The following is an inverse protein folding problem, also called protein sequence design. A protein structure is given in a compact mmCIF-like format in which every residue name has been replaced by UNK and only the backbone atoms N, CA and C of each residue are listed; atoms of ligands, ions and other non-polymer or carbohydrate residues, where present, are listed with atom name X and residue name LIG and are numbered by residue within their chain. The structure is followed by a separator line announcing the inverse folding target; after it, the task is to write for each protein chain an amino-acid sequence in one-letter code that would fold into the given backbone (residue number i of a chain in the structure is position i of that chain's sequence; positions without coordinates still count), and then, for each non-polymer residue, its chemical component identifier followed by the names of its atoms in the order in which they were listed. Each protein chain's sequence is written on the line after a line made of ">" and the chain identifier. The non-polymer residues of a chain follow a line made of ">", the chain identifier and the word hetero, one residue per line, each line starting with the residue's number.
data_IF_043917727178
#
_entry.id   IF_043917727178
#
_cell.length_a   1.000
_cell.length_b   1.000
_cell.length_c   1.000
_cell.angle_alpha   90.00
_cell.angle_beta   90.00
_cell.angle_gamma   90.00
#
_symmetry.space_group_name_H-M   'P 1'
#
loop_
_entity.id
_entity.type
_entity.pdbx_description
1 polymer ?
#
# COMPACT_ATOMS: atom_id res chain seq x y z
N UNK A 1 -14.10 -0.45 11.07
CA UNK A 1 -13.16 -1.05 10.18
C UNK A 1 -13.38 -2.39 9.96
N UNK A 2 -12.98 -3.27 9.51
CA UNK A 2 -13.05 -4.78 9.62
C UNK A 2 -11.38 -5.22 9.81
N UNK A 3 -11.20 -6.03 10.52
CA UNK A 3 -9.84 -6.55 10.97
C UNK A 3 -8.90 -6.91 9.40
N UNK A 4 -10.00 -7.39 9.03
CA UNK A 4 -9.69 -7.85 7.15
C UNK A 4 -8.48 -6.58 6.70
N UNK A 5 -9.15 -5.89 6.54
CA UNK A 5 -8.73 -4.43 5.93
C UNK A 5 -7.00 -4.00 6.92
N UNK A 6 -7.55 -4.21 7.87
CA UNK A 6 -6.28 -3.55 8.72
C UNK A 6 -5.55 -4.96 8.06
N UNK A 7 -5.48 -6.30 8.06
CA UNK A 7 -4.05 -6.97 7.83
C UNK A 7 -3.74 -6.72 6.43
N UNK A 8 -4.52 -6.84 5.47
CA UNK A 8 -4.24 -6.19 4.09
C UNK A 8 -3.24 -4.65 3.85
N UNK A 9 -3.72 -3.60 4.84
CA UNK A 9 -3.14 -2.70 4.89
C UNK A 9 -1.65 -2.70 5.44
N UNK A 10 -1.59 -3.50 6.46
CA UNK A 10 -0.34 -3.80 6.79
C UNK A 10 0.85 -4.64 6.51
N UNK A 11 0.29 -5.47 5.50
CA UNK A 11 0.71 -6.25 4.57
C UNK A 11 1.48 -5.26 3.47
N UNK A 12 -0.29 -3.99 2.59
CA UNK A 12 0.66 -3.38 2.06
C UNK A 12 1.60 -2.14 2.18
N UNK A 13 1.25 -1.52 3.76
CA UNK A 13 2.23 -0.57 4.45
C UNK A 13 3.74 -1.12 4.33
N UNK A 14 3.89 -2.29 4.68
CA UNK A 14 4.77 -2.72 4.99
C UNK A 14 5.54 -3.36 3.84
N UNK A 15 4.88 -3.41 2.54
CA UNK A 15 5.97 -3.11 1.39
C UNK A 15 6.06 -2.42 0.93
N UNK A 16 5.25 -1.53 1.08
CA UNK A 16 5.57 0.13 0.17
C UNK A 16 6.76 1.10 1.25
N UNK A 17 6.65 0.35 2.64
CA UNK A 17 7.81 0.77 3.57
C UNK A 17 8.98 0.01 2.91
N UNK A 18 8.93 -1.37 2.82
CA UNK A 18 10.36 -1.64 2.00
C UNK A 18 10.93 -0.60 0.45
N UNK A 19 9.69 -0.69 0.01
CA UNK A 19 10.06 0.12 -1.26
C UNK A 19 10.78 1.67 -1.05
N UNK A 20 10.64 2.29 -0.29
CA UNK A 20 10.92 3.35 0.70
C UNK A 20 12.14 3.49 1.04
N UNK A 21 12.27 2.40 1.85
CA UNK A 21 13.46 2.08 2.67
C UNK A 21 14.89 2.05 1.90
N UNK A 22 14.60 0.90 0.99
CA UNK A 22 15.27 0.18 -0.19
C UNK A 22 15.87 1.80 -1.00
N UNK A 23 14.82 2.45 -1.63
CA UNK A 23 15.33 3.78 -2.17
C UNK A 23 16.28 4.52 -1.32
N UNK A 24 15.96 5.16 -0.06
CA UNK A 24 16.25 5.69 0.52
C UNK A 24 17.89 6.17 0.68
N UNK A 25 18.62 4.07 0.91
CA UNK A 25 19.52 4.00 1.31
C UNK A 25 20.15 3.99 0.08
N UNK A 26 19.76 4.12 -1.32
CA UNK A 26 20.44 3.98 -2.95
C UNK A 26 20.86 2.74 -3.02
N UNK A 27 20.23 1.86 -2.52
CA UNK A 27 20.18 0.36 -3.32
C UNK A 27 18.80 -0.17 -3.61
N UNK A 28 18.54 -0.35 -4.69
CA UNK A 28 17.06 -1.27 -5.29
C UNK A 28 17.43 -2.43 -5.57
N UNK A 29 17.57 -3.62 -4.91
CA UNK A 29 17.49 -4.86 -5.88
C UNK A 29 15.50 -5.48 -5.36
N UNK A 30 15.25 -4.99 -6.84
CA UNK A 30 13.73 -5.85 -6.54
C UNK A 30 13.77 -7.33 -6.50
N UNK A 31 13.92 -8.21 -5.53
CA UNK A 31 14.38 -9.25 -6.06
C UNK A 31 12.64 -9.66 -6.26
N UNK A 32 13.13 -10.29 -7.60
CA UNK A 32 11.98 -11.22 -7.97
C UNK A 32 12.19 -12.73 -7.73
N UNK A 33 11.63 -13.51 -7.19
CA UNK A 33 11.69 -14.62 -6.84
C UNK A 33 10.72 -15.41 -8.24
N UNK A 34 11.27 -16.48 -8.16
CA UNK A 34 10.19 -17.75 -9.57
C UNK A 34 9.19 -18.19 -8.60
N UNK A 35 8.58 -18.86 -9.71
CA UNK A 35 6.95 -18.96 -9.61
C UNK A 35 7.41 -20.54 -9.16
N UNK A 36 6.74 -21.32 -7.96
CA UNK A 36 6.34 -22.57 -8.02
C UNK A 36 4.93 -23.29 -8.91
N UNK A 37 5.70 -24.29 -9.66
CA UNK A 37 5.05 -25.34 -9.95
C UNK A 37 4.33 -25.17 -11.83
N UNK A 38 4.92 -25.28 -12.70
CA UNK A 38 4.08 -25.93 -13.75
C UNK A 38 5.82 -27.00 -13.69
N UNK A 39 5.01 -28.43 -13.74
CA UNK A 39 5.82 -29.42 -14.33
C UNK A 39 5.43 -29.63 -15.81
N UNK A 40 6.91 -29.32 -16.61
CA UNK A 40 7.00 -29.22 -18.30
C UNK A 40 8.17 -30.65 -17.98
N UNK A 41 7.55 -32.17 -18.82
CA UNK A 41 8.40 -33.27 -18.39
C UNK A 41 9.32 -33.03 -19.38
N UNK A 42 9.90 -32.45 -19.85
CA UNK A 42 10.62 -31.97 -21.41
C UNK A 42 12.05 -31.39 -21.15
N UNK A 43 12.80 -30.86 -19.94
CA UNK A 43 13.69 -29.88 -19.98
C UNK A 43 15.04 -30.86 -19.30
N UNK A 44 16.26 -31.04 -19.72
CA UNK A 44 16.96 -31.76 -19.32
C UNK A 44 18.11 -31.00 -19.01
N UNK A 45 18.43 -31.30 -17.71
CA UNK A 45 19.68 -30.48 -17.06
C UNK A 45 20.33 -29.47 -17.36
N UNK A 46 20.92 -28.73 -15.95
CA UNK A 46 21.89 -28.42 -15.39
C UNK A 46 21.92 -26.55 -15.52
N UNK A 47 20.94 -26.69 -13.83
CA UNK A 47 21.25 -25.45 -13.01
C UNK A 47 21.69 -25.68 -11.46
N UNK A 48 22.04 -25.24 -10.53
CA UNK A 48 22.27 -25.87 -9.22
C UNK A 48 20.82 -25.45 -8.68
N UNK A 49 20.81 -26.63 -7.57
CA UNK A 49 19.21 -26.44 -7.02
C UNK A 49 19.72 -25.28 -5.53
N UNK A 50 18.74 -24.58 -5.59
CA UNK A 50 18.43 -23.26 -4.60
C UNK A 50 17.23 -23.83 -4.17
N UNK A 51 16.91 -24.48 -2.68
CA UNK A 51 15.44 -25.11 -1.69
C UNK A 51 14.73 -23.64 -1.96
N UNK A 52 13.64 -24.02 -2.22
CA UNK A 52 12.12 -23.43 -2.48
C UNK A 52 12.20 -23.64 -0.72
N UNK A 53 12.00 -22.19 0.10
CA UNK A 53 11.28 -22.21 1.25
C UNK A 53 9.85 -21.60 1.61
N UNK A 54 8.84 -21.87 1.85
CA UNK A 54 7.46 -21.08 2.37
C UNK A 54 7.88 -20.63 3.17
N UNK A 55 6.64 -19.27 3.16
CA UNK A 55 5.54 -18.64 4.32
C UNK A 55 6.68 -17.11 4.35
N UNK A 56 5.44 -16.35 4.89
CA UNK A 56 4.94 -15.07 4.90
C UNK A 56 5.87 -15.28 6.43
N UNK A 57 6.79 -14.80 6.71
CA UNK A 57 7.92 -14.58 7.72
C UNK A 57 8.84 -12.96 7.69
N UNK A 58 8.61 -12.02 8.26
CA UNK A 58 8.64 -10.90 8.97
C UNK A 58 8.20 -10.74 10.08
N UNK A 59 8.73 -11.38 11.13
CA UNK A 59 8.90 -11.32 12.17
C UNK A 59 10.75 -11.75 12.20
N UNK A 60 11.41 -11.21 11.97
CA UNK A 60 12.95 -11.20 12.59
C UNK A 60 13.77 -10.76 11.64
N UNK A 61 15.04 -9.53 11.81
CA UNK A 61 15.85 -9.18 11.36
C UNK A 61 16.39 -9.31 10.38
N UNK A 62 15.93 -7.45 10.39
CA UNK A 62 16.77 -6.63 9.37
C UNK A 62 17.56 -6.36 9.95
N UNK A 63 18.86 -6.78 10.16
CA UNK A 63 20.25 -6.75 10.92
C UNK A 63 20.93 -6.02 10.26
N UNK A 64 20.70 -4.66 9.67
CA UNK A 64 21.02 -3.38 9.28
C UNK A 64 21.75 -2.53 10.31
N UNK A 65 22.87 -2.38 10.77
CA UNK A 65 23.37 -1.55 11.77
C UNK A 65 23.96 -0.38 11.04
N UNK A 66 23.04 -0.21 10.37
CA UNK A 66 22.81 1.23 9.75
C UNK A 66 22.25 2.65 11.28
N UNK A 67 23.07 3.51 11.32
CA UNK A 67 22.31 4.85 12.19
C UNK A 67 21.19 5.14 11.60
N UNK A 68 19.96 5.57 12.70
CA UNK A 68 18.78 5.55 11.81
C UNK A 68 19.03 6.98 11.62
N UNK A 69 18.44 7.29 10.75
CA UNK A 69 17.90 8.75 9.79
C UNK A 69 17.69 9.74 11.07
N UNK A 70 17.79 11.29 11.18
CA UNK A 70 17.35 12.01 11.95
C UNK A 70 15.43 12.14 12.00
N UNK A 71 14.89 12.55 10.91
CA UNK A 71 14.12 12.74 11.21
C UNK A 71 12.69 12.79 9.59
N UNK A 72 11.76 12.11 10.28
CA UNK A 72 10.48 11.77 9.09
C UNK A 72 9.09 12.50 9.10
N UNK A 73 8.48 12.87 8.29
CA UNK A 73 7.23 13.25 8.12
C UNK A 73 6.25 12.43 7.35
N UNK A 74 5.13 11.74 8.13
CA UNK A 74 4.29 11.43 7.08
C UNK A 74 2.95 12.02 6.98
N UNK A 75 2.80 12.35 5.71
CA UNK A 75 1.78 13.84 5.89
C UNK A 75 0.57 12.79 5.15
N UNK A 76 -1.09 13.39 5.39
CA UNK A 76 -2.04 12.85 5.54
C UNK A 76 -1.78 11.58 6.28
N UNK A 77 -1.07 11.91 7.44
CA UNK A 77 -0.92 10.05 8.44
C UNK A 77 -1.96 9.73 8.31
N UNK A 78 -3.27 9.96 8.51
CA UNK A 78 -4.60 9.22 8.79
C UNK A 78 -4.47 8.78 10.45
N UNK A 79 -4.93 7.21 10.72
CA UNK A 79 -4.42 6.55 12.09
C UNK A 79 -2.52 6.08 12.64
N UNK A 80 -1.73 6.62 11.57
CA UNK A 80 -0.37 6.42 12.05
C UNK A 80 0.14 4.97 11.46
N UNK A 81 -0.92 4.44 10.50
CA UNK A 81 -0.46 3.19 9.65
C UNK A 81 1.21 3.10 9.01
N UNK A 82 1.10 4.30 8.36
CA UNK A 82 2.59 4.40 7.44
C UNK A 82 3.33 4.95 8.48
N UNK A 83 2.98 5.96 9.49
CA UNK A 83 3.55 6.31 10.69
C UNK A 83 4.69 5.23 11.50
N UNK A 84 3.82 4.42 11.65
CA UNK A 84 4.44 3.13 12.96
C UNK A 84 5.41 2.70 12.09
N UNK A 85 5.80 2.49 11.15
CA UNK A 85 6.97 1.60 10.57
C UNK A 85 8.12 2.34 10.50
N UNK A 86 7.85 3.83 10.28
CA UNK A 86 9.30 4.71 10.06
C UNK A 86 9.66 4.60 11.12
N UNK A 87 9.17 4.34 12.66
CA UNK A 87 9.74 4.71 13.65
C UNK A 87 11.20 3.83 14.38
N UNK A 88 11.53 2.74 13.11
CA UNK A 88 12.30 1.70 13.58
C UNK A 88 13.40 2.60 12.87
N UNK A 89 13.43 3.40 12.00
CA UNK A 89 14.40 4.00 11.02
C UNK A 89 14.83 5.26 11.14
N UNK A 90 14.05 6.00 12.02
CA UNK A 90 14.34 7.32 12.02
C UNK A 90 14.34 7.83 13.54
N UNK A 91 15.43 8.55 14.00
CA UNK A 91 15.25 9.27 15.68
C UNK A 91 13.87 10.03 15.85
N UNK A 92 13.40 10.16 14.75
CA UNK A 92 11.79 11.34 14.95
C UNK A 92 10.80 11.28 13.84
N UNK A 93 9.85 10.68 14.49
CA UNK A 93 8.89 10.72 13.37
C UNK A 93 7.65 11.64 13.66
N UNK A 94 7.08 12.54 12.53
CA UNK A 94 6.13 13.08 12.92
C UNK A 94 4.98 12.86 11.81
N UNK A 95 3.94 12.66 12.13
CA UNK A 95 2.62 12.27 11.70
C UNK A 95 1.78 13.33 11.42
N UNK A 96 1.54 14.28 10.24
CA UNK A 96 0.51 15.38 10.24
C UNK A 96 -0.69 14.76 9.11
N UNK A 97 -1.75 15.48 10.12
CA UNK A 97 -2.96 15.26 9.08
C UNK A 97 -3.82 16.09 9.66
N UNK A 98 -4.95 16.64 8.44
CA UNK A 98 -6.27 17.67 8.72
C UNK A 98 -7.22 17.32 9.60
N UNK A 99 -7.26 16.13 9.91
CA UNK A 99 -8.48 15.13 10.60
C UNK A 99 -8.03 15.07 12.58
N UNK A 100 -8.20 15.84 13.37
CA UNK A 100 -8.28 15.70 14.81
C UNK A 100 -8.46 14.56 15.33
N UNK A 101 -9.82 13.86 14.36
CA UNK A 101 -9.98 12.74 15.03
C UNK A 101 -9.30 11.36 15.14
N UNK A 102 -8.58 11.39 13.44
CA UNK A 102 -7.70 10.49 12.81
C UNK A 102 -6.29 10.54 13.73
N UNK A 103 -5.57 11.57 14.24
CA UNK A 103 -4.53 11.62 15.00
C UNK A 103 -4.97 11.24 16.57
N UNK A 104 -5.71 11.41 17.10
CA UNK A 104 -6.08 10.51 18.32
C UNK A 104 -6.37 8.92 18.32
N UNK A 105 -6.88 8.48 17.16
CA UNK A 105 -6.71 7.59 16.56
C UNK A 105 -5.20 6.74 16.61
N UNK A 106 -4.21 7.48 15.85
CA UNK A 106 -3.18 7.29 15.97
C UNK A 106 -2.17 7.62 16.68
N UNK A 107 -2.11 8.69 18.01
CA UNK A 107 -1.57 8.64 19.02
C UNK A 107 -2.06 7.20 20.14
N UNK A 108 -3.30 6.23 19.47
CA UNK A 108 -3.30 5.35 20.65
C UNK A 108 -2.78 3.86 19.69
N UNK A 109 -2.26 4.12 18.24
CA UNK A 109 -2.33 2.92 17.63
C UNK A 109 -1.10 3.13 17.55
N UNK A 110 0.26 4.30 17.70
CA UNK A 110 1.65 4.78 17.70
C UNK A 110 2.10 5.08 18.64
N UNK A 111 1.60 4.58 20.25
CA UNK A 111 2.56 4.92 21.46
C UNK A 111 3.53 5.09 21.56
N UNK A 112 5.23 5.54 20.03
CA UNK A 112 6.29 5.30 20.50
C UNK A 112 6.47 6.71 20.57
N UNK A 113 7.94 6.84 22.01
CA UNK A 113 8.48 8.05 22.24
C UNK A 113 9.24 8.88 21.30
N UNK A 114 9.34 8.13 20.20
CA UNK A 114 9.93 8.94 19.06
C UNK A 114 8.92 9.42 17.83
N UNK A 115 7.42 9.16 17.91
CA UNK A 115 6.44 9.63 17.15
C UNK A 115 5.63 10.70 18.07
N UNK A 116 5.37 11.55 16.92
CA UNK A 116 4.55 12.82 17.39
C UNK A 116 3.82 13.09 16.26
N UNK A 117 2.56 13.76 16.59
CA UNK A 117 0.99 13.88 15.73
C UNK A 117 0.83 15.44 15.69
N UNK A 118 0.52 16.21 14.48
CA UNK A 118 0.68 17.02 14.57
C UNK A 118 -1.01 17.50 13.19
N UNK A 119 -2.14 18.38 13.67
CA UNK A 119 -3.14 18.83 12.77
C UNK A 119 -2.36 19.61 11.91
N UNK A 120 -2.03 19.59 10.88
CA UNK A 120 -1.89 20.95 9.77
C UNK A 120 -2.50 20.22 8.03
N UNK A 121 -2.53 20.43 7.59
CA UNK A 121 -2.80 20.71 6.02
C UNK A 121 -1.56 20.02 5.15
N UNK A 122 -1.62 19.33 4.29
CA UNK A 122 -0.60 18.54 3.78
C UNK A 122 0.75 20.51 2.78
N UNK A 123 -0.54 21.37 2.29
CA UNK A 123 0.31 22.32 1.85
C UNK A 123 0.95 23.04 2.85
N UNK A 124 0.57 23.17 4.02
CA UNK A 124 1.22 24.27 4.96
C UNK A 124 1.98 23.47 6.26
N UNK A 125 3.06 23.05 5.92
CA UNK A 125 3.85 21.66 7.14
C UNK A 125 4.06 22.96 8.35
N UNK A 126 4.11 22.25 9.71
CA UNK A 126 4.37 22.98 10.34
C UNK A 126 5.57 22.85 11.04
N UNK A 127 6.70 22.99 10.19
CA UNK A 127 8.15 22.57 10.03
C UNK A 127 9.05 23.29 9.52
N UNK A 128 10.04 23.76 10.09
CA UNK A 128 11.49 24.58 10.04
C UNK A 128 11.80 23.91 8.21
N UNK A 129 12.60 25.04 7.13
CA UNK A 129 12.56 24.75 6.06
C UNK A 129 14.23 23.65 6.38
N UNK A 130 14.55 22.51 5.79
CA UNK A 130 15.33 22.26 5.07
C UNK A 130 15.67 21.14 6.65
N UNK A 131 14.67 20.59 7.41
CA UNK A 131 14.44 20.17 8.88
C UNK A 131 14.43 18.22 8.70
N UNK A 132 14.04 17.55 7.46
CA UNK A 132 13.76 16.47 7.44
C UNK A 132 14.41 15.66 6.56
N UNK A 133 14.50 14.56 6.65
CA UNK A 133 15.42 13.68 5.59
C UNK A 133 14.55 12.86 5.04
N UNK A 134 13.50 12.40 5.21
CA UNK A 134 11.99 11.72 4.58
C UNK A 134 11.02 12.86 4.98
N UNK A 135 10.32 13.00 3.27
CA UNK A 135 8.85 12.89 3.63
C UNK A 135 7.67 11.73 3.06
N UNK A 136 7.10 11.35 3.92
CA UNK A 136 5.92 10.65 3.21
C UNK A 136 4.80 11.02 3.01
N UNK A 137 4.21 10.13 2.08
CA UNK A 137 2.58 10.71 1.47
C UNK A 137 2.22 9.11 1.24
N UNK A 138 1.39 8.50 2.13
CA UNK A 138 0.82 7.17 1.73
C UNK A 138 -0.47 7.30 1.33
N UNK A 139 -0.84 6.61 0.61
CA UNK A 139 -2.65 6.78 0.10
C UNK A 139 -3.55 8.09 0.34
N UNK A 140 -2.28 9.65 0.08
CA UNK A 140 -3.15 10.58 0.68
C UNK A 140 -3.42 11.72 -0.43
N UNK A 141 -2.08 12.11 -1.01
CA UNK A 141 -1.76 12.90 -2.18
C UNK A 141 -3.12 12.98 -2.75
N UNK A 142 -3.59 12.16 -3.27
CA UNK A 142 -5.22 12.44 -4.02
C UNK A 142 -5.87 13.33 -3.56
N UNK A 143 -6.02 13.70 -2.09
CA UNK A 143 -6.86 14.67 -1.39
C UNK A 143 -5.83 16.06 -1.29
N UNK A 144 -4.84 16.32 -2.15
CA UNK A 144 -3.88 17.62 -1.66
C UNK A 144 -4.01 18.22 -3.13
N UNK A 145 -3.77 19.44 -2.88
CA UNK A 145 -3.08 20.37 -3.56
C UNK A 145 -1.91 20.24 -4.10
N UNK A 146 -1.61 19.46 -5.31
CA UNK A 146 -0.38 18.83 -5.47
C UNK A 146 0.96 20.27 -5.31
N UNK A 147 0.52 21.26 -6.71
CA UNK A 147 1.29 22.26 -6.64
C UNK A 147 1.72 22.82 -5.10
N UNK A 148 1.15 22.97 -4.50
CA UNK A 148 1.33 23.77 -2.69
C UNK A 148 1.75 22.38 -2.02
N UNK A 149 1.26 21.39 -2.02
CA UNK A 149 2.10 20.05 -0.83
C UNK A 149 3.53 20.13 -1.28
N UNK A 150 3.79 20.07 -2.96
CA UNK A 150 4.93 19.43 -3.30
C UNK A 150 6.11 20.93 -3.06
N UNK A 151 5.62 21.88 -3.16
CA UNK A 151 5.91 23.30 -2.61
C UNK A 151 6.87 22.72 -1.05
N UNK A 152 5.42 22.68 -0.37
CA UNK A 152 5.89 22.45 0.89
C UNK A 152 6.65 21.21 1.21
N UNK A 153 6.22 19.90 0.52
CA UNK A 153 7.59 18.67 0.98
C UNK A 153 9.02 19.04 0.48
N UNK A 154 9.15 20.20 -0.76
CA UNK A 154 10.51 20.45 -0.96
C UNK A 154 11.08 21.52 0.41
N UNK A 155 10.30 22.44 0.64
CA UNK A 155 10.35 23.45 1.10
C UNK A 155 11.57 22.37 2.58
N UNK A 156 10.44 21.75 3.46
CA UNK A 156 10.97 21.08 4.45
C UNK A 156 12.20 20.08 4.38
N UNK A 157 12.32 19.61 3.28
CA UNK A 157 13.57 18.56 3.41
C UNK A 157 15.33 19.20 3.12
N UNK A 158 15.42 18.45 3.73
CA UNK A 158 17.23 18.74 3.77
C UNK A 158 18.13 18.59 2.54
N UNK A 159 19.02 19.20 2.60
CA UNK A 159 19.74 18.16 1.13
C UNK A 159 19.88 16.99 1.05
N UNK A 160 20.38 16.31 0.33
CA UNK A 160 19.62 14.79 0.10
C UNK A 160 18.77 14.82 1.07
N UNK A 161 17.78 14.95 1.41
CA UNK A 161 16.40 14.30 1.99
C UNK A 161 15.81 14.24 0.53
N UNK A 162 14.60 13.37 0.91
CA UNK A 162 14.04 12.50 -0.57
C UNK A 162 11.80 12.71 0.19
N UNK A 163 11.56 12.80 -0.81
CA UNK A 163 9.92 12.43 -0.94
C UNK A 163 9.37 11.01 -1.51
N UNK A 164 8.65 10.55 -1.02
CA UNK A 164 8.03 9.42 -1.35
C UNK A 164 6.29 9.64 -1.00
N UNK A 165 6.07 9.88 -2.52
CA UNK A 165 4.44 9.60 -2.77
C UNK A 165 4.03 8.29 -3.10
N UNK A 166 3.26 7.80 -2.49
CA UNK A 166 2.59 6.47 -2.89
C UNK A 166 1.47 5.91 -2.19
N UNK A 167 0.25 4.82 -3.79
CA UNK A 167 -0.66 4.45 -3.24
C UNK A 167 -0.85 2.80 -4.04
N UNK A 168 -1.60 2.32 -4.09
CA UNK A 168 -1.99 1.14 -4.74
C UNK A 168 -3.20 1.47 -5.54
N UNK A 169 -3.59 0.92 -6.92
CA UNK A 169 -4.82 0.35 -7.12
C UNK A 169 -4.67 -1.31 -6.88
N UNK A 170 -5.68 -1.59 -6.46
CA UNK A 170 -5.69 -2.59 -6.33
C UNK A 170 -6.14 -3.38 -7.74
N UNK A 171 -5.89 -4.44 -8.00
CA UNK A 171 -5.83 -4.74 -9.21
C UNK A 171 -6.56 -6.61 -9.22
N UNK A 172 -7.73 -6.41 -8.73
CA UNK A 172 -8.14 -7.90 -8.93
C UNK A 172 -7.71 -8.72 -9.59
N UNK A 173 -6.99 -9.74 -9.57
CA UNK A 173 -6.55 -10.09 -10.63
C UNK A 173 -6.05 -11.71 -9.95
N UNK A 174 -6.84 -13.41 -10.42
CA UNK A 174 -6.13 -14.04 -9.81
C UNK A 174 -4.74 -14.71 -10.65
N UNK A 175 -3.98 -15.28 -10.60
CA UNK A 175 -3.22 -15.22 -11.54
C UNK A 175 -1.98 -16.39 -10.81
N UNK A 176 -2.16 -17.65 -11.28
CA UNK A 176 -1.14 -19.00 -11.48
C UNK A 176 -2.03 -19.93 -10.05
N UNK A 177 -2.15 -21.35 -10.27
CA UNK A 177 -2.26 -22.57 -8.95
C UNK A 177 -4.06 -21.97 -9.55
N UNK A 178 -5.37 -21.06 -9.46
CA UNK A 178 -6.15 -21.01 -9.94
C UNK A 178 -6.39 -20.03 -10.92
N UNK A 179 -5.93 -20.31 -11.80
CA UNK A 179 -6.29 -18.81 -13.11
C UNK A 179 -7.51 -19.56 -13.39
N UNK A 180 -8.62 -19.96 -12.87
CA UNK A 180 -10.16 -20.32 -13.02
C UNK A 180 -10.94 -19.07 -13.66
N UNK A 181 -11.41 -18.84 -15.53
CA UNK A 181 -12.37 -18.38 -15.43
C UNK A 181 -13.34 -17.66 -14.73
N UNK A 182 -13.84 -18.52 -14.18
CA UNK A 182 -14.96 -18.38 -13.04
C UNK A 182 -14.52 -17.72 -11.56
N UNK A 183 -13.24 -17.90 -11.18
CA UNK A 183 -13.02 -16.79 -10.34
C UNK A 183 -13.10 -15.62 -10.77
N UNK A 184 -11.90 -15.52 -11.87
CA UNK A 184 -12.13 -14.00 -12.05
C UNK A 184 -12.97 -13.03 -12.64
N UNK A 185 -14.34 -14.07 -12.83
CA UNK A 185 -15.39 -13.49 -13.22
C UNK A 185 -16.78 -13.15 -12.00
N UNK A 186 -15.88 -13.59 -10.39
CA UNK A 186 -16.58 -12.92 -9.74
C UNK A 186 -16.37 -11.84 -9.47
N UNK A 187 -15.05 -11.46 -9.10
CA UNK A 187 -14.20 -10.61 -8.86
C UNK A 187 -14.70 -9.82 -10.23
N UNK A 188 -14.23 -9.39 -10.85
CA UNK A 188 -15.18 -8.89 -12.30
C UNK A 188 -16.17 -7.97 -11.37
N UNK A 189 -17.70 -9.14 -11.70
CA UNK A 189 -18.84 -8.66 -11.23
C UNK A 189 -18.78 -7.87 -9.85
N UNK A 190 -18.32 -8.21 -8.97
CA UNK A 190 -18.22 -7.33 -7.81
C UNK A 190 -17.97 -6.02 -7.95
N UNK A 191 -16.62 -5.91 -8.49
CA UNK A 191 -16.29 -5.00 -9.12
C UNK A 191 -16.96 -3.98 -9.74
N UNK A 192 -17.84 -4.28 -11.06
CA UNK A 192 -18.66 -3.89 -11.92
C UNK A 192 -19.95 -3.52 -11.37
N UNK A 193 -20.28 -3.99 -10.34
CA UNK A 193 -21.43 -3.77 -9.27
C UNK A 193 -21.46 -2.29 -9.07
N UNK A 194 -20.05 -2.26 -8.02
CA UNK A 194 -19.51 -1.26 -6.96
C UNK A 194 -19.30 -0.26 -7.85
N UNK A 195 -18.78 -0.30 -8.39
CA UNK A 195 -18.06 1.03 -9.32
C UNK A 195 -19.29 1.93 -9.40
N UNK A 196 -20.40 2.07 -9.58
CA UNK A 196 -21.55 2.37 -9.69
C UNK A 196 -21.61 3.70 -8.47
N UNK A 197 -21.14 3.50 -7.42
CA UNK A 197 -21.09 4.27 -6.11
C UNK A 197 -19.97 4.67 -5.91
N UNK A 198 -18.92 5.03 -6.92
CA UNK A 198 -17.83 5.67 -6.78
C UNK A 198 -17.55 6.84 -7.49
N UNK A 199 -18.46 7.78 -6.56
CA UNK A 199 -18.78 9.62 -5.97
C UNK A 199 -18.06 10.40 -6.26
N UNK A 200 -16.60 9.76 -5.35
CA UNK A 200 -15.76 10.11 -5.15
C UNK A 200 -14.85 10.27 -6.50
N UNK A 201 -14.32 10.64 -7.72
CA UNK A 201 -13.54 11.02 -9.22
C UNK A 201 -12.10 10.74 -8.47
N UNK A 202 -11.64 9.94 -7.45
CA UNK A 202 -9.85 10.28 -7.20
C UNK A 202 -9.13 10.11 -8.71
N UNK A 203 -9.21 11.02 -9.25
CA UNK A 203 -8.59 11.04 -10.78
C UNK A 203 -7.07 10.59 -10.71
N UNK A 204 -6.45 11.38 -9.81
CA UNK A 204 -5.20 11.26 -9.23
C UNK A 204 -4.95 9.76 -8.95
N UNK A 205 -5.45 9.10 -8.49
CA UNK A 205 -5.55 7.60 -8.37
C UNK A 205 -5.15 6.67 -9.32
N UNK A 206 -5.86 7.29 -10.22
CA UNK A 206 -6.27 6.29 -11.39
C UNK A 206 -5.34 7.53 -12.70
N UNK A 207 -4.66 7.89 -12.61
CA UNK A 207 -3.45 8.22 -13.21
C UNK A 207 -2.06 7.82 -12.08
N UNK A 208 -2.48 7.32 -11.32
CA UNK A 208 -1.12 6.48 -10.51
C UNK A 208 -0.11 7.94 -10.32
N UNK A 209 -0.65 8.80 -9.83
CA UNK A 209 0.01 10.32 -9.29
C UNK A 209 1.01 10.84 -10.58
N UNK A 210 0.89 10.47 -11.81
CA UNK A 210 1.57 11.41 -12.73
C UNK A 210 2.09 12.55 -12.55
N UNK A 211 0.61 13.53 -11.76
CA UNK A 211 0.30 15.10 -11.69
C UNK A 211 1.91 15.61 -10.78
N UNK A 212 1.75 14.32 -9.82
CA UNK A 212 2.63 14.72 -8.33
C UNK A 212 4.25 14.41 -9.35
N UNK A 213 4.62 13.43 -9.61
CA UNK A 213 5.78 13.57 -10.56
C UNK A 213 5.66 14.86 -11.57
N UNK A 214 4.82 15.18 -12.49
CA UNK A 214 5.01 16.48 -13.35
C UNK A 214 5.32 17.54 -11.90
N UNK A 215 4.49 17.73 -11.21
CA UNK A 215 5.00 18.78 -10.84
C UNK A 215 6.14 18.58 -9.77
N UNK A 216 6.73 17.86 -9.30
CA UNK A 216 7.91 17.74 -8.46
C UNK A 216 9.18 18.25 -9.23
N UNK A 217 9.96 20.06 -9.50
CA UNK A 217 10.99 20.50 -10.03
C UNK A 217 12.77 19.67 -10.18
N UNK A 218 12.64 18.52 -8.82
CA UNK A 218 13.62 18.00 -8.77
C UNK A 218 14.25 17.30 -9.91
N UNK A 219 15.56 17.04 -10.31
CA UNK A 219 16.60 16.51 -11.19
C UNK A 219 16.59 14.63 -10.50
N UNK A 220 16.35 14.39 -9.65
CA UNK A 220 16.59 13.19 -9.34
C UNK A 220 14.81 12.86 -9.06
N UNK A 221 14.11 12.44 -9.96
CA UNK A 221 12.89 11.89 -9.65
C UNK A 221 12.57 10.61 -10.33
N UNK A 222 11.58 9.61 -10.00
CA UNK A 222 11.32 8.37 -10.85
C UNK A 222 9.86 8.25 -10.19
N UNK A 223 9.33 7.71 -11.12
CA UNK A 223 7.99 7.35 -11.20
C UNK A 223 7.80 5.72 -11.40
N UNK A 224 7.52 4.93 -10.83
CA UNK A 224 7.17 3.63 -11.06
C UNK A 224 5.60 3.08 -11.12
N UNK A 225 5.64 2.76 -12.04
CA UNK A 225 3.90 2.41 -12.07
C UNK A 225 3.30 1.06 -11.93
N UNK A 226 4.44 -0.37 -11.82
CA UNK A 226 3.78 -1.69 -12.11
C UNK A 226 5.14 -2.04 -11.16
N UNK A 227 4.89 -1.91 -9.43
CA UNK A 227 5.44 -2.86 -8.44
C UNK A 227 4.55 -4.12 -8.18
N UNK A 228 4.39 -5.13 -8.79
CA UNK A 228 3.38 -6.31 -8.73
C UNK A 228 3.38 -6.93 -7.31
N UNK A 229 2.42 -6.65 -6.20
CA UNK A 229 2.50 -7.46 -5.29
C UNK A 229 1.33 -8.52 -5.21
N UNK A 230 1.63 -9.32 -4.82
CA UNK A 230 0.85 -10.60 -4.59
C UNK A 230 0.90 -11.00 -3.20
N UNK A 231 -0.74 -11.11 -2.88
CA UNK A 231 -1.09 -11.87 -1.65
C UNK A 231 -1.68 -13.13 -1.68
N UNK A 232 -1.43 -13.80 -1.06
CA UNK A 232 -2.38 -15.24 -0.71
C UNK A 232 -3.43 -14.98 0.36
N UNK A 233 -4.65 -15.06 0.05
CA UNK A 233 -6.00 -14.69 0.56
C UNK A 233 -6.97 -16.06 0.42
N UNK A 234 -7.51 -16.39 1.77
CA UNK A 234 -8.35 -17.26 1.83
C UNK A 234 -9.91 -16.67 1.31
N UNK A 235 -10.76 -17.48 0.62
CA UNK A 235 -12.34 -16.98 0.40
C UNK A 235 -12.68 -15.51 1.79
N UNK A 236 -12.58 -16.22 2.69
CA UNK A 236 -12.70 -15.06 3.61
C UNK A 236 -12.31 -14.19 4.04
N UNK A 237 -11.30 -13.95 3.72
CA UNK A 237 -10.15 -12.59 3.97
C UNK A 237 -10.60 -11.57 2.76
N UNK A 238 -10.68 -12.41 1.43
CA UNK A 238 -11.14 -11.82 0.14
C UNK A 238 -12.89 -11.18 0.09
N UNK A 239 -13.61 -11.89 0.98
CA UNK A 239 -15.10 -11.17 1.47
C UNK A 239 -14.60 -10.03 2.92
N UNK A 240 -13.81 -10.25 3.30
CA UNK A 240 -13.63 -8.99 4.50
C UNK A 240 -12.85 -7.96 3.92
N UNK A 241 -11.65 -7.83 2.88
CA UNK A 241 -11.14 -6.78 1.55
C UNK A 241 -12.67 -6.08 1.59
N UNK A 242 -13.78 -7.31 0.51
CA UNK A 242 -14.50 -6.73 -0.37
C UNK A 242 -15.78 -5.99 0.59
N UNK A 243 -15.65 -6.31 1.85
CA UNK A 243 -16.61 -5.48 2.86
C UNK A 243 -16.38 -4.18 2.85
N UNK A 244 -14.48 -3.94 3.05
CA UNK A 244 -13.99 -2.94 3.53
C UNK A 244 -13.63 -1.53 2.50
N UNK A 245 -14.01 -2.21 1.13
CA UNK A 245 -13.95 -1.09 -0.47
C UNK A 245 -15.08 -0.15 0.25
N UNK A 246 -14.38 1.23 -0.39
CA UNK A 246 -15.75 2.54 0.07
C UNK A 246 -16.97 2.57 -0.83
N UNK A 247 -16.84 2.04 -2.10
CA UNK A 247 -17.59 1.52 -2.56
C UNK A 247 -18.64 0.63 -2.28
N UNK A 248 -18.47 -0.39 -1.81
CA UNK A 248 -18.84 -1.02 -1.00
C UNK A 248 -19.50 -0.58 0.05
N UNK A 249 -18.81 -0.04 0.83
CA UNK A 249 -19.82 0.82 1.67
C UNK A 249 -20.89 1.38 1.83
N UNK A 250 -20.61 2.26 0.76
CA UNK A 250 -22.03 3.22 0.29
C UNK A 250 -22.68 2.54 -0.53
N UNK A 251 -22.67 1.66 -1.88
CA UNK A 251 -23.58 0.46 -2.03
C UNK A 251 -24.22 -0.22 -0.30
N UNK A 252 -23.52 -0.39 0.46
CA UNK A 252 -24.05 -1.07 1.86
C UNK A 252 -25.11 0.15 2.08
N UNK A 253 -24.48 1.77 2.60
CA UNK A 253 -25.75 2.45 2.62
C UNK A 253 -26.71 2.98 2.35
N UNK A 254 -26.89 2.37 0.21
CA UNK A 254 -27.68 3.19 -0.21
C UNK A 254 -28.54 1.57 -0.14
N UNK A 255 -28.44 0.62 -0.15
CA UNK A 255 -28.95 -0.76 -0.12
C UNK A 255 -28.71 -1.81 0.73
N UNK A 256 -29.27 -1.32 2.22
CA UNK A 256 -28.02 -2.73 3.15
C UNK A 256 -28.59 -4.03 2.88
N UNK A 257 -29.86 -4.18 2.31
CA UNK A 257 -30.39 -5.89 2.07
C UNK A 257 -29.28 -6.46 0.62
N UNK A 258 -29.91 -5.35 0.05
CA UNK A 258 -29.17 -6.41 -1.32
C UNK A 258 -27.27 -6.18 -1.14
N UNK A 259 -26.69 -4.83 -0.83
CA UNK A 259 -25.62 -5.29 -0.77
C UNK A 259 -24.73 -6.23 -0.09
N UNK A 260 -25.48 -6.86 1.14
CA UNK A 260 -25.61 -8.18 1.83
C UNK A 260 -25.99 -9.33 1.26
N UNK A 261 -26.79 -9.54 0.91
CA UNK A 261 -27.33 -10.58 -0.40
C UNK A 261 -26.21 -10.95 -1.31
N UNK A 262 -25.62 -9.48 -2.28
CA UNK A 262 -25.18 -9.60 -3.22
C UNK A 262 -23.64 -10.23 -2.64
N UNK A 263 -22.87 -9.75 -1.29
CA UNK A 263 -21.87 -10.20 -1.38
C UNK A 263 -21.73 -11.46 -0.78
N UNK A 264 -23.07 -12.00 0.12
CA UNK A 264 -23.28 -13.61 0.38
C UNK A 264 -23.25 -14.12 -0.97
N UNK A 265 -23.96 -14.01 -1.97
CA UNK A 265 -23.92 -14.89 -3.28
C UNK A 265 -22.94 -14.94 -3.82
N UNK A 266 -21.46 -14.35 -3.77
CA UNK A 266 -20.67 -14.06 -4.17
C UNK A 266 -19.76 -14.99 -3.65
N UNK A 267 -19.75 -14.84 -1.88
CA UNK A 267 -18.90 -16.00 -1.07
C UNK A 267 -18.97 -17.27 -1.52
N UNK A 268 -20.46 -17.46 -1.29
CA UNK A 268 -20.90 -18.98 -2.17
C UNK A 268 -20.33 -19.42 -3.09
N UNK A 269 -20.46 -18.33 -4.39
CA UNK A 269 -19.89 -18.79 -5.79
C UNK A 269 -18.15 -19.51 -5.49
N UNK A 270 -17.26 -18.59 -4.64
CA UNK A 270 -16.03 -19.07 -4.64
C UNK A 270 -15.87 -20.34 -3.75
N UNK A 271 -16.74 -20.42 -2.68
CA UNK A 271 -17.06 -21.85 -2.05
C UNK A 271 -17.41 -23.15 -3.28
N UNK A 272 -18.71 -23.11 -3.86
CA UNK A 272 -18.94 -23.98 -4.83
C UNK A 272 -17.95 -24.01 -6.01
N UNK A 273 -16.70 -23.18 -6.56
CA UNK A 273 -15.80 -23.22 -7.21
C UNK A 273 -15.01 -24.18 -7.02
N UNK A 274 -14.30 -23.54 -5.45
CA UNK A 274 -13.62 -24.42 -4.85
C UNK A 274 -13.62 -25.35 -4.30
N UNK A 275 -14.61 -25.61 -4.15
CA UNK A 275 -15.22 -27.01 -3.19
C UNK A 275 -14.56 -27.23 -1.81
N UNK A 276 -14.04 -28.76 -2.20
CA UNK A 276 -13.56 -29.44 -0.86
C UNK A 276 -12.46 -28.37 -0.36
N UNK A 277 -11.67 -27.89 -0.83
CA UNK A 277 -10.72 -26.84 -1.04
C UNK A 277 -10.72 -25.85 -0.14
N UNK A 278 -12.00 -25.40 -0.71
CA UNK A 278 -12.64 -23.86 -0.12
C UNK A 278 -12.10 -23.05 1.10
N UNK A 279 -11.63 -23.99 2.09
CA UNK A 279 -11.03 -23.78 3.44
C UNK A 279 -9.94 -23.44 3.62
N UNK A 280 -9.35 -24.55 2.40
CA UNK A 280 -7.53 -24.02 2.41
C UNK A 280 -6.92 -23.64 1.49
N UNK A 281 -7.74 -23.22 0.30
CA UNK A 281 -7.12 -23.07 -0.76
C UNK A 281 -6.83 -20.90 -0.44
N UNK A 282 -5.86 -21.16 -0.89
CA UNK A 282 -5.02 -19.33 -1.52
C UNK A 282 -5.03 -18.95 -2.28
N UNK A 283 -5.82 -18.49 -2.63
CA UNK A 283 -6.08 -17.44 -3.57
C UNK A 283 -5.59 -15.97 -3.76
N UNK A 284 -4.32 -16.61 -4.89
CA UNK A 284 -3.51 -15.49 -5.29
C UNK A 284 -4.10 -14.33 -5.44
N UNK A 285 -3.65 -12.80 -5.04
CA UNK A 285 -4.33 -11.44 -5.19
C UNK A 285 -3.11 -10.71 -5.78
N UNK A 286 -3.52 -9.93 -6.46
CA UNK A 286 -2.34 -8.73 -6.82
C UNK A 286 -2.63 -7.72 -7.15
N UNK A 287 -1.90 -6.89 -6.81
CA UNK A 287 -1.90 -5.51 -6.38
C UNK A 287 -1.03 -4.77 -7.10
N UNK A 288 -1.41 -3.60 -7.74
CA UNK A 288 -0.29 -2.97 -8.51
C UNK A 288 -0.35 -1.89 -7.45
N UNK A 289 1.03 -1.69 -7.35
CA UNK A 289 1.83 -0.60 -6.00
C UNK A 289 2.04 0.24 -7.23
N UNK A 290 1.99 1.76 -7.26
CA UNK A 290 2.66 2.73 -8.06
C UNK A 290 3.47 3.90 -6.44
N UNK A 291 4.24 4.21 -7.35
CA UNK A 291 5.40 5.21 -6.43
C UNK A 291 5.70 6.38 -7.11
N UNK A 292 5.95 7.37 -6.56
CA UNK A 292 6.38 8.90 -7.16
C UNK A 292 7.45 9.19 -6.31
N UNK A 293 8.95 9.32 -6.48
CA UNK A 293 9.75 9.79 -5.11
C UNK A 293 11.06 10.63 -6.05
N UNK A 294 11.44 11.69 -4.62
CA UNK A 294 12.34 12.41 -5.28
C UNK A 294 13.32 12.69 -4.29
N UNK A 295 14.61 13.06 -5.01
CA UNK A 295 15.93 13.27 -4.01
C UNK A 295 16.08 15.00 -4.03
N UNK A 296 16.38 15.88 -3.32
CA UNK A 296 16.80 16.40 -3.28
C UNK A 296 18.72 16.32 -3.55
N UNK A 297 19.29 17.35 -4.02
CA UNK A 297 20.52 17.47 -4.29
C UNK A 297 21.35 17.88 -3.22
N UNK A 298 22.62 17.32 -2.80
CA UNK A 298 23.54 18.23 -2.13
C UNK A 298 23.85 19.69 -2.25
#
# INVERSE_FOLDING_TARGET
>A
MSLIFSYMEEKLVYLSFQIIILFASGTITIIQHPQPGCHNPNITSNQPNVSLEKGLYLGQQVSNKRKPYDTAVDVGCGTGRYTLPLAAHFKNVIGVDISESQLEEAKQFCPLENVTFQVAAAENLPLEDASVDLVNAGLAAHWFNVEKFVHEAIRVLKPNGCLAVHACVPTFKIQDGHNDPALNAIIKEYMDKVSKYNYKNNNLMHHQYEEVFNAIPLKDKRWVTDIPVVFEMSVGEIIGLFQSIYMYQEFLKHDKNEAIRFLTQLEQRFVDILGDESESALIQFHIKHYCVQACKSS
#
